data_IF_750301423881
#
_entry.id   IF_750301423881
#
_cell.length_a   1.000
_cell.length_b   1.000
_cell.length_c   1.000
_cell.angle_alpha   90.00
_cell.angle_beta   90.00
_cell.angle_gamma   90.00
#
_symmetry.space_group_name_H-M   'P 1'
#
loop_
_entity.id
_entity.type
_entity.pdbx_description
1 polymer ?
#
# COMPACT_ATOMS: atom_id res chain seq x y z
N UNK A 1 1.28 2.98 -16.42
CA UNK A 1 2.38 2.73 -16.02
C UNK A 1 2.60 3.75 -14.49
N UNK A 2 3.15 2.15 -13.72
CA UNK A 2 3.73 2.78 -12.63
C UNK A 2 4.54 3.73 -12.16
N UNK A 3 3.64 5.07 -11.59
CA UNK A 3 4.60 6.09 -11.16
C UNK A 3 5.81 6.22 -10.18
N UNK A 4 5.58 5.30 -9.17
CA UNK A 4 6.28 4.64 -8.16
C UNK A 4 6.23 3.23 -7.43
N UNK A 5 6.94 2.27 -7.35
CA UNK A 5 7.64 0.85 -7.57
C UNK A 5 8.51 0.77 -6.32
N UNK A 6 7.69 -0.22 -5.03
CA UNK A 6 8.70 -0.24 -3.94
C UNK A 6 8.35 -1.92 -3.57
N UNK A 7 9.48 -2.05 -2.67
CA UNK A 7 8.94 -3.48 -1.77
C UNK A 7 9.26 -3.50 -0.81
N UNK A 8 8.22 -4.02 0.60
CA UNK A 8 8.73 -3.77 1.91
C UNK A 8 8.87 -5.03 2.54
N UNK A 9 9.90 -5.48 2.79
CA UNK A 9 9.81 -6.37 3.48
C UNK A 9 9.24 -6.46 4.82
N UNK A 10 8.21 -7.49 5.30
CA UNK A 10 7.83 -7.85 6.49
C UNK A 10 7.92 -9.50 7.10
N UNK A 11 8.32 -9.28 8.59
CA UNK A 11 8.44 -10.54 9.47
C UNK A 11 7.32 -11.61 9.39
N UNK A 12 6.07 -10.98 9.49
CA UNK A 12 4.47 -11.76 9.87
C UNK A 12 4.04 -12.36 8.23
N UNK A 13 3.21 -13.40 8.68
CA UNK A 13 2.56 -14.18 8.22
C UNK A 13 1.54 -13.30 6.93
N UNK A 14 2.12 -13.94 5.65
CA UNK A 14 0.82 -12.88 4.55
C UNK A 14 -0.63 -12.90 5.00
N UNK A 15 -1.21 -13.43 6.20
CA UNK A 15 -2.57 -13.56 6.35
C UNK A 15 -2.27 -12.07 7.60
N UNK A 16 -1.39 -12.15 8.35
CA UNK A 16 -1.56 -10.91 9.34
C UNK A 16 -1.01 -9.40 8.47
N UNK A 17 -0.11 -9.55 7.60
CA UNK A 17 0.19 -8.55 6.75
C UNK A 17 -0.87 -7.79 6.05
N UNK A 18 -1.76 -8.79 5.49
CA UNK A 18 -2.94 -8.27 4.50
C UNK A 18 -4.04 -7.49 5.39
N UNK A 19 -4.26 -8.17 6.84
CA UNK A 19 -5.38 -7.57 7.94
C UNK A 19 -4.85 -6.06 8.35
N UNK A 20 -3.27 -6.14 8.61
CA UNK A 20 -3.14 -4.97 9.05
C UNK A 20 -3.08 -4.04 7.96
N UNK A 21 -2.61 -4.20 6.76
CA UNK A 21 -2.31 -3.14 5.30
C UNK A 21 -4.39 -2.80 5.68
N UNK A 22 -4.98 -3.95 5.32
CA UNK A 22 -6.34 -3.07 4.94
C UNK A 22 -7.11 -2.58 6.17
N UNK A 23 -6.91 -2.82 7.73
CA UNK A 23 -7.22 -2.14 8.74
C UNK A 23 -6.40 -0.45 8.33
N UNK A 24 -5.24 -0.78 8.38
CA UNK A 24 -4.81 0.78 8.76
C UNK A 24 -5.33 1.53 7.09
N UNK A 25 -5.56 1.13 5.61
CA UNK A 25 -5.86 1.92 5.12
C UNK A 25 -6.93 2.07 5.53
N UNK A 26 -8.25 1.19 5.84
CA UNK A 26 -9.67 1.55 6.08
C UNK A 26 -9.73 2.85 7.02
N UNK A 27 -8.57 2.84 8.10
CA UNK A 27 -8.76 3.62 8.75
C UNK A 27 -8.15 4.73 8.57
N UNK A 28 -7.75 5.09 7.52
CA UNK A 28 -6.93 6.41 6.98
C UNK A 28 -7.86 7.10 5.69
N UNK A 29 -8.64 6.56 5.61
CA UNK A 29 -10.55 6.90 4.67
C UNK A 29 -9.78 6.43 3.81
N UNK A 30 -9.26 5.46 3.40
CA UNK A 30 -8.69 4.50 2.16
C UNK A 30 -9.83 2.97 2.00
N UNK A 31 -9.71 2.82 0.19
CA UNK A 31 -10.31 1.62 0.15
C UNK A 31 -9.14 0.64 -0.30
N UNK A 32 -8.93 -0.66 0.22
CA UNK A 32 -8.04 -1.84 -0.57
C UNK A 32 -9.53 -3.19 -0.56
N UNK A 33 -9.11 -3.59 -1.64
CA UNK A 33 -9.52 -4.62 -2.16
C UNK A 33 -8.50 -5.83 -2.32
N UNK A 34 -8.39 -7.20 -2.12
CA UNK A 34 -7.27 -7.99 -1.84
C UNK A 34 -7.92 -9.17 -2.37
N UNK A 35 -7.53 -9.54 -3.56
CA UNK A 35 -7.96 -10.92 -3.97
C UNK A 35 -6.73 -11.90 -4.20
N UNK A 36 -6.94 -13.08 -3.33
CA UNK A 36 -5.83 -13.67 -2.84
C UNK A 36 -4.53 -13.54 -2.10
N UNK A 37 -3.60 -13.38 -2.85
CA UNK A 37 -2.19 -12.29 -2.91
C UNK A 37 -1.49 -11.57 -3.27
N UNK A 38 -2.77 -10.27 -4.25
CA UNK A 38 -2.90 -9.26 -5.08
C UNK A 38 -3.87 -8.36 -4.72
N UNK A 39 -3.67 -7.35 -4.63
CA UNK A 39 -5.30 -6.11 -4.76
C UNK A 39 -4.73 -4.86 -5.33
N UNK A 40 -5.48 -3.99 -5.01
CA UNK A 40 -6.07 -2.97 -5.40
C UNK A 40 -6.29 -1.86 -4.04
N UNK A 41 -5.18 -0.41 -3.96
CA UNK A 41 -6.04 0.54 -3.21
C UNK A 41 -6.13 1.93 -3.63
N UNK A 42 -7.16 2.62 -2.48
CA UNK A 42 -7.08 3.85 -3.06
C UNK A 42 -7.26 4.89 -1.73
N UNK A 43 -6.24 5.65 -1.00
CA UNK A 43 -6.51 6.25 -0.14
C UNK A 43 -6.28 7.73 -0.75
N UNK A 44 -7.33 8.69 0.28
CA UNK A 44 -7.54 9.58 0.39
C UNK A 44 -6.83 10.30 0.92
N UNK A 45 -5.99 11.68 0.14
CA UNK A 45 -5.46 12.69 0.66
C UNK A 45 -5.77 14.17 0.66
N UNK A 46 -5.20 14.69 1.81
CA UNK A 46 -5.03 16.20 1.37
C UNK A 46 -4.41 16.41 -0.22
N UNK A 47 -4.67 16.80 -0.90
CA UNK A 47 -4.53 17.27 -2.33
C UNK A 47 -4.79 16.35 -3.72
N UNK A 48 -5.73 15.13 -3.08
CA UNK A 48 -5.72 14.19 -3.90
C UNK A 48 -6.08 12.59 -3.69
N UNK A 49 -6.18 11.57 -4.66
CA UNK A 49 -6.07 10.18 -4.04
C UNK A 49 -5.12 9.32 -4.48
N UNK A 50 -4.53 8.45 -4.05
CA UNK A 50 -3.58 7.74 -4.40
C UNK A 50 -4.23 6.57 -4.65
N UNK A 51 -3.91 5.65 -5.74
CA UNK A 51 -3.99 4.56 -6.51
C UNK A 51 -3.14 3.64 -6.39
N UNK A 52 -2.99 2.49 -6.21
CA UNK A 52 -2.17 1.76 -6.68
C UNK A 52 -2.51 0.21 -6.03
N UNK A 53 -1.53 -0.83 -6.92
CA UNK A 53 -1.26 -1.93 -6.82
C UNK A 53 -0.69 -2.45 -5.11
N UNK A 54 -1.10 -3.95 -4.61
CA UNK A 54 -0.45 -4.58 -3.91
C UNK A 54 -0.03 -5.70 -4.34
N UNK A 55 0.97 -6.39 -3.79
CA UNK A 55 1.12 -8.30 -3.88
C UNK A 55 2.02 -8.62 -3.11
N UNK A 56 1.34 -9.53 -2.12
CA UNK A 56 1.82 -10.15 -1.25
C UNK A 56 3.15 -11.00 -1.35
N UNK A 57 4.45 -11.44 -0.86
CA UNK A 57 4.71 -12.75 -0.88
C UNK A 57 5.35 -13.14 0.17
N UNK A 58 6.18 -13.84 0.12
CA UNK A 58 6.36 -14.81 1.35
C UNK A 58 6.71 -14.27 2.70
N UNK A 59 7.75 -13.01 1.82
CA UNK A 59 8.09 -12.13 3.42
C UNK A 59 8.10 -10.82 2.95
N UNK A 60 7.43 -10.55 1.95
CA UNK A 60 7.50 -8.83 1.29
C UNK A 60 6.35 -8.58 0.60
N UNK A 61 5.90 -7.39 0.79
CA UNK A 61 4.61 -6.67 -0.20
C UNK A 61 5.39 -5.58 -1.22
N UNK A 62 4.99 -6.04 -2.39
CA UNK A 62 5.00 -5.02 -3.78
C UNK A 62 4.27 -4.20 -3.60
N UNK A 63 4.77 -3.19 -3.68
CA UNK A 63 3.27 -2.08 -4.31
C UNK A 63 3.96 -1.47 -5.21
N UNK A 64 2.95 -0.87 -6.53
CA UNK A 64 2.71 -0.49 -7.46
C UNK A 64 1.71 0.83 -7.54
N UNK A 65 2.36 2.18 -7.00
CA UNK A 65 1.17 3.69 -7.83
C UNK A 65 0.94 3.53 -8.73
N UNK A 66 0.20 3.48 -9.24
CA UNK A 66 -0.43 3.47 -10.29
C UNK A 66 -0.42 5.29 -10.82
N UNK A 67 -1.29 5.66 -9.74
CA UNK A 67 -1.84 7.16 -9.74
C UNK A 67 -1.61 7.74 -8.08
N UNK A 68 -1.32 9.08 -8.36
CA UNK A 68 -0.73 10.01 -7.10
C UNK A 68 -1.02 11.35 -7.09
N UNK A 69 -1.11 12.34 -6.39
CA UNK A 69 -0.84 13.41 -6.56
C UNK A 69 0.78 14.20 -7.03
N UNK A 70 1.19 15.25 -7.70
CA UNK A 70 2.54 15.15 -7.95
C UNK A 70 3.11 15.82 -6.94
N UNK A 71 2.57 16.78 -6.15
CA UNK A 71 3.07 16.99 -5.04
C UNK A 71 3.65 15.51 -4.14
N UNK A 72 3.20 14.68 -3.87
CA UNK A 72 3.25 13.93 -2.71
C UNK A 72 4.74 13.02 -3.64
N UNK A 73 5.84 12.66 -3.06
CA UNK A 73 7.03 12.04 -3.70
C UNK A 73 6.41 10.60 -3.16
N UNK A 74 7.37 9.86 -4.05
CA UNK A 74 6.93 7.78 -3.87
C UNK A 74 7.67 7.62 -2.95
N UNK A 75 8.90 8.00 -1.84
CA UNK A 75 9.11 8.00 -0.70
C UNK A 75 8.31 8.21 0.94
N UNK A 76 7.63 9.24 0.66
CA UNK A 76 6.54 9.53 2.03
C UNK A 76 5.73 8.57 1.48
N UNK A 77 5.23 8.32 0.44
CA UNK A 77 4.08 7.04 0.64
C UNK A 77 4.60 5.91 0.84
N UNK A 78 5.68 5.26 0.23
CA UNK A 78 6.73 4.04 0.56
C UNK A 78 7.05 4.04 2.27
N UNK A 79 7.73 5.01 3.29
CA UNK A 79 7.28 5.59 3.81
C UNK A 79 6.02 5.40 4.98
N UNK A 80 5.27 5.70 4.50
CA UNK A 80 3.71 5.15 5.53
C UNK A 80 3.09 3.81 5.50
N UNK A 81 3.71 3.53 4.04
CA UNK A 81 2.93 1.78 4.33
C UNK A 81 3.85 1.10 5.17
N UNK A 82 5.35 1.37 5.00
CA UNK A 82 6.27 0.68 5.97
C UNK A 82 5.86 0.54 7.28
N UNK A 83 5.38 1.98 7.64
CA UNK A 83 5.30 2.07 9.51
C UNK A 83 3.76 1.61 9.55
N UNK A 84 2.79 1.07 8.89
CA UNK A 84 1.87 0.01 9.05
C UNK A 84 2.28 -1.54 9.44
N UNK A 85 3.16 -1.83 9.05
CA UNK A 85 4.03 -2.91 9.33
C UNK A 85 5.40 -3.58 9.99
N UNK A 86 5.63 -2.07 10.34
CA UNK A 86 6.36 -1.87 11.68
C UNK A 86 5.84 -2.52 12.95
#
# INVERSE_FOLDING_TARGET
MAKCNFDIAYEHEVHEAKKIITEEITENNGEIRINDNSGEFTITVPGGEITGNVTFKNNALSISITDKPTLIPCNIIESVIQSYLE
#
